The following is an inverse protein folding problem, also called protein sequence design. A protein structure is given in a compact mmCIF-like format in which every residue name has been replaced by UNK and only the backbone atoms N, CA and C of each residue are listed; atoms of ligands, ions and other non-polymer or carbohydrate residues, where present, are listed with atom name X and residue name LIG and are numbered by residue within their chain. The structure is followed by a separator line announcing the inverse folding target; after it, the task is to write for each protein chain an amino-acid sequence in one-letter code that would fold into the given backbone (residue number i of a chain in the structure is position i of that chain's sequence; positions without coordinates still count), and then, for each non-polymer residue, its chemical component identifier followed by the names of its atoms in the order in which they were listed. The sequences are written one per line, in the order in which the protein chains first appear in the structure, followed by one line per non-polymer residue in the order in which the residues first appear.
data_IF_703067462356
#
_entry.id   IF_703067462356
#
_cell.length_a   1.000
_cell.length_b   1.000
_cell.length_c   1.000
_cell.angle_alpha   90.00
_cell.angle_beta   90.00
_cell.angle_gamma   90.00
#
_symmetry.space_group_name_H-M   'P 1'
#
loop_
_entity.id
_entity.type
_entity.pdbx_description
1 polymer ?
#
# COMPACT_ATOMS: atom_id res chain seq x y z
N UNK A 1 -8.20 -10.94 27.98
CA UNK A 1 -7.18 -11.88 28.20
C UNK A 1 -6.15 -11.86 27.74
N UNK A 2 -5.27 -12.10 29.06
CA UNK A 2 -3.60 -12.19 28.53
C UNK A 2 -3.29 -13.49 27.83
N UNK A 3 -2.66 -12.57 26.41
CA UNK A 3 -1.59 -13.71 26.11
C UNK A 3 -0.53 -14.11 26.91
N UNK A 4 -0.31 -15.26 26.60
CA UNK A 4 0.47 -15.84 27.41
C UNK A 4 1.38 -15.97 26.16
N UNK A 5 2.32 -14.69 26.59
CA UNK A 5 3.64 -14.52 25.92
C UNK A 5 4.63 -15.44 26.71
N UNK A 6 5.13 -16.61 26.02
CA UNK A 6 5.93 -17.83 26.93
C UNK A 6 7.25 -16.57 27.26
N UNK A 7 7.46 -16.77 28.21
CA UNK A 7 8.58 -16.42 29.00
C UNK A 7 10.05 -17.21 28.10
N UNK A 8 10.91 -16.95 27.50
CA UNK A 8 11.75 -18.08 27.24
C UNK A 8 12.50 -17.37 25.56
N UNK A 9 11.22 -16.85 24.69
CA UNK A 9 11.89 -16.01 23.40
C UNK A 9 13.47 -15.14 23.41
N UNK A 10 14.18 -15.25 22.88
CA UNK A 10 14.97 -14.13 22.66
C UNK A 10 14.72 -13.33 21.89
N UNK A 11 15.01 -12.10 21.56
CA UNK A 11 14.68 -10.95 20.76
C UNK A 11 14.96 -10.97 19.29
N UNK A 12 16.17 -12.35 19.05
CA UNK A 12 16.37 -12.61 18.24
C UNK A 12 15.69 -13.62 17.65
N UNK A 13 15.16 -14.53 18.36
CA UNK A 13 14.21 -15.28 18.02
C UNK A 13 12.56 -15.08 17.63
N UNK A 14 12.47 -13.99 18.09
CA UNK A 14 11.07 -12.89 17.73
C UNK A 14 11.06 -12.36 16.17
N UNK A 15 12.52 -12.18 16.16
CA UNK A 15 12.54 -11.73 15.14
C UNK A 15 12.73 -12.40 13.50
N UNK A 16 13.30 -12.86 14.07
CA UNK A 16 13.43 -14.45 13.44
C UNK A 16 11.95 -14.92 13.17
N UNK A 17 11.13 -15.10 13.64
CA UNK A 17 9.88 -15.45 13.62
C UNK A 17 8.92 -14.39 12.93
N UNK A 18 9.17 -13.30 12.86
CA UNK A 18 8.19 -12.48 12.07
C UNK A 18 8.55 -12.09 10.80
N UNK A 19 10.18 -12.22 10.71
CA UNK A 19 10.87 -12.43 9.05
C UNK A 19 10.18 -13.87 8.78
N UNK A 20 10.08 -14.65 8.98
CA UNK A 20 9.69 -15.90 8.20
C UNK A 20 8.20 -16.13 8.02
N UNK A 21 7.20 -15.72 9.03
CA UNK A 21 5.67 -15.57 8.78
C UNK A 21 5.63 -14.31 7.57
N UNK A 22 6.41 -13.15 7.62
CA UNK A 22 6.86 -12.32 6.50
C UNK A 22 6.48 -12.92 5.09
N UNK A 23 7.94 -13.60 5.12
CA UNK A 23 8.07 -14.30 4.03
C UNK A 23 7.36 -15.19 3.30
N UNK A 24 6.32 -15.80 4.56
CA UNK A 24 5.20 -17.19 4.15
C UNK A 24 3.74 -16.19 3.45
N UNK A 25 3.88 -14.90 4.16
CA UNK A 25 2.79 -14.81 3.48
C UNK A 25 2.97 -13.69 2.18
N UNK A 26 4.39 -13.53 1.77
CA UNK A 26 4.21 -13.18 0.78
C UNK A 26 4.89 -13.71 -0.49
N UNK A 27 5.37 -14.96 -0.17
CA UNK A 27 4.92 -16.57 -0.94
C UNK A 27 3.88 -17.02 -1.15
N UNK A 28 2.91 -17.14 -0.32
CA UNK A 28 1.56 -17.34 -0.65
C UNK A 28 1.00 -16.21 -1.89
N UNK A 29 1.00 -14.59 -1.51
CA UNK A 29 0.78 -14.33 -2.28
C UNK A 29 1.02 -14.06 -4.08
N UNK A 30 2.75 -14.34 -3.66
CA UNK A 30 3.31 -14.15 -4.98
C UNK A 30 2.74 -15.37 -5.83
N UNK A 31 2.34 -16.58 -5.73
CA UNK A 31 2.45 -17.46 -5.82
C UNK A 31 0.43 -17.65 -6.27
N UNK A 32 -0.22 -16.81 -5.87
CA UNK A 32 -1.53 -16.38 -6.07
C UNK A 32 -2.08 -15.76 -7.31
N UNK A 33 -2.00 -16.24 -8.53
CA UNK A 33 -1.68 -15.70 -9.90
C UNK A 33 -2.98 -14.73 -9.99
N UNK A 34 -4.01 -14.95 -9.09
CA UNK A 34 -4.98 -13.95 -9.17
C UNK A 34 -5.01 -12.93 -8.34
N UNK A 35 -3.73 -12.21 -7.74
CA UNK A 35 -3.40 -11.43 -7.57
C UNK A 35 -1.98 -10.93 -7.16
N UNK A 36 -1.34 -11.78 -7.75
CA UNK A 36 0.42 -11.33 -8.38
C UNK A 36 0.07 -10.55 -9.42
N UNK A 37 -0.15 -11.09 -9.98
CA UNK A 37 -0.28 -10.43 -11.42
C UNK A 37 -1.22 -9.29 -11.66
N UNK A 38 -2.41 -9.16 -11.60
CA UNK A 38 -2.60 -7.74 -11.68
C UNK A 38 -2.27 -6.86 -10.72
N UNK A 39 -1.54 -6.80 -9.41
CA UNK A 39 -0.78 -6.19 -8.22
C UNK A 39 0.55 -5.84 -8.51
N UNK A 40 1.39 -7.00 -9.50
CA UNK A 40 2.92 -6.36 -10.08
C UNK A 40 2.48 -5.77 -11.75
N UNK A 41 1.87 -6.27 -12.59
CA UNK A 41 1.70 -6.07 -14.15
C UNK A 41 0.92 -4.47 -14.13
N UNK A 42 -0.49 -4.29 -13.77
CA UNK A 42 -1.14 -3.28 -14.08
C UNK A 42 -1.14 -1.85 -13.78
N UNK A 43 0.20 -1.29 -12.81
CA UNK A 43 0.31 -0.44 -13.04
C UNK A 43 1.69 0.31 -14.00
N UNK A 44 2.60 -0.99 -13.74
CA UNK A 44 3.76 -1.08 -14.89
C UNK A 44 3.34 -0.78 -16.10
N UNK A 45 2.18 -1.45 -16.81
CA UNK A 45 1.58 -1.40 -17.74
C UNK A 45 1.10 -0.31 -18.21
N UNK A 46 -0.10 0.23 -17.39
CA UNK A 46 -0.04 1.90 -17.04
C UNK A 46 0.62 2.87 -17.50
N UNK A 47 2.02 2.68 -16.69
CA UNK A 47 3.48 3.50 -16.93
C UNK A 47 3.73 3.46 -17.72
N UNK A 48 3.69 2.52 -18.39
CA UNK A 48 4.39 1.97 -20.05
C UNK A 48 3.88 2.93 -21.29
N UNK A 49 2.22 2.79 -21.07
CA UNK A 49 1.93 2.98 -21.76
C UNK A 49 1.71 4.89 -21.78
N UNK A 50 1.26 5.17 -20.77
CA UNK A 50 1.11 6.49 -20.27
C UNK A 50 2.54 7.26 -20.26
N UNK A 51 3.21 6.71 -19.40
CA UNK A 51 4.64 7.38 -19.11
C UNK A 51 5.67 7.67 -20.03
N UNK A 52 5.11 6.31 -20.66
CA UNK A 52 6.78 5.96 -21.96
C UNK A 52 5.66 6.11 -23.08
N UNK A 53 5.40 5.24 -23.76
CA UNK A 53 4.70 5.51 -24.98
C UNK A 53 4.06 6.72 -25.41
N UNK A 54 3.07 7.45 -24.92
CA UNK A 54 2.05 8.93 -24.93
C UNK A 54 2.77 9.65 -24.72
N UNK A 55 3.96 9.79 -24.03
CA UNK A 55 5.41 10.97 -23.57
C UNK A 55 6.41 10.76 -23.59
N UNK A 56 6.22 10.34 -24.55
CA UNK A 56 7.74 10.16 -24.97
C UNK A 56 8.63 11.94 -25.34
N UNK A 57 9.26 11.90 -24.79
CA UNK A 57 10.14 13.25 -24.53
C UNK A 57 9.92 14.31 -23.47
N UNK A 58 8.76 14.03 -23.12
CA UNK A 58 8.73 14.73 -22.40
C UNK A 58 8.62 14.11 -20.40
N UNK A 59 9.95 14.01 -20.16
CA UNK A 59 10.78 14.41 -18.58
C UNK A 59 9.74 14.10 -17.72
N UNK A 60 9.22 15.89 -17.82
CA UNK A 60 8.38 16.12 -16.66
C UNK A 60 6.79 15.20 -16.22
N UNK A 61 6.41 15.16 -17.41
CA UNK A 61 5.07 14.19 -17.32
C UNK A 61 5.44 12.86 -16.99
N UNK A 62 6.90 12.33 -17.69
CA UNK A 62 6.64 10.92 -17.63
C UNK A 62 7.82 10.51 -15.45
N UNK A 63 8.33 11.61 -14.99
CA UNK A 63 8.19 11.73 -13.83
C UNK A 63 7.20 11.48 -12.71
N UNK A 64 5.80 12.82 -13.41
CA UNK A 64 5.12 12.91 -12.57
C UNK A 64 4.04 11.38 -12.22
N UNK A 65 3.88 10.78 -13.67
CA UNK A 65 3.26 9.63 -14.11
C UNK A 65 3.77 8.40 -12.98
N UNK A 66 5.33 8.64 -13.38
CA UNK A 66 6.12 7.48 -12.46
C UNK A 66 5.86 7.71 -10.93
N UNK A 67 5.93 8.48 -9.92
CA UNK A 67 5.64 8.98 -8.69
C UNK A 67 4.42 8.59 -8.50
N UNK A 68 3.61 8.77 -9.20
CA UNK A 68 1.83 8.86 -9.00
C UNK A 68 1.25 7.39 -9.06
N UNK A 69 1.87 6.80 -10.32
CA UNK A 69 1.89 5.17 -10.12
C UNK A 69 2.29 4.66 -9.69
N UNK A 70 3.72 4.69 -8.85
CA UNK A 70 4.37 4.28 -7.58
C UNK A 70 3.54 4.37 -6.73
N UNK A 71 2.46 4.90 -5.73
CA UNK A 71 1.42 5.25 -5.24
C UNK A 71 0.55 4.47 -5.32
N UNK A 72 0.09 4.48 -6.55
CA UNK A 72 -1.37 3.83 -7.25
C UNK A 72 -0.84 1.73 -6.74
N UNK A 73 0.62 1.88 -7.13
CA UNK A 73 0.68 0.57 -7.24
C UNK A 73 0.69 0.25 -5.58
N UNK A 74 1.38 0.59 -4.99
CA UNK A 74 1.57 0.32 -3.21
C UNK A 74 0.35 0.80 -2.62
N UNK A 75 -0.73 0.94 -3.26
CA UNK A 75 -1.90 0.59 -2.79
C UNK A 75 -2.61 -0.35 -2.35
N UNK A 76 -2.07 -1.13 -3.47
CA UNK A 76 -2.76 -2.89 -4.16
C UNK A 76 -2.19 -3.55 -3.16
N UNK A 77 -1.02 -3.89 -2.53
CA UNK A 77 -1.03 -4.74 -1.68
C UNK A 77 -1.01 -4.07 -0.42
N UNK A 78 -1.60 -3.22 0.27
CA UNK A 78 -2.00 -3.33 1.36
C UNK A 78 -3.53 -3.50 1.49
N UNK A 79 -4.31 -3.16 0.25
CA UNK A 79 -6.02 -2.82 0.47
C UNK A 79 -5.94 -4.32 0.25
N UNK A 80 -6.09 -5.27 -0.62
CA UNK A 80 -6.01 -6.97 -1.26
C UNK A 80 -5.22 -7.53 -0.36
N UNK A 81 -4.22 -7.06 -0.39
CA UNK A 81 -3.09 -8.13 0.49
C UNK A 81 -3.49 -8.30 1.28
N UNK A 82 -3.81 -6.89 2.62
CA UNK A 82 -4.29 -7.35 3.82
C UNK A 82 -6.02 -7.32 4.04
N UNK A 83 -6.75 -6.77 3.59
CA UNK A 83 -8.22 -6.25 3.52
C UNK A 83 -8.97 -8.02 2.87
N UNK A 84 -8.67 -8.11 1.75
CA UNK A 84 -9.08 -9.35 1.41
C UNK A 84 -8.43 -10.82 1.88
N UNK A 85 -7.33 -10.55 2.46
CA UNK A 85 -6.67 -11.65 2.78
C UNK A 85 -6.94 -11.98 4.39
N UNK A 86 -7.40 -10.93 5.36
CA UNK A 86 -7.96 -11.09 6.36
C UNK A 86 -9.44 -11.27 6.24
N UNK A 87 -9.75 -11.05 5.30
CA UNK A 87 -11.44 -11.65 5.37
C UNK A 87 -11.92 -12.99 5.12
N UNK A 88 -10.79 -13.66 4.23
CA UNK A 88 -11.11 -15.18 4.16
C UNK A 88 -10.68 -15.55 4.88
N UNK A 89 -9.20 -15.56 5.62
CA UNK A 89 -8.54 -16.23 6.76
C UNK A 89 -9.84 -16.01 7.95
N UNK A 90 -10.33 -15.32 8.07
CA UNK A 90 -11.43 -15.04 8.96
C UNK A 90 -12.64 -16.02 9.12
N UNK A 91 -13.24 -16.05 7.80
CA UNK A 91 -14.15 -16.76 7.11
C UNK A 91 -13.63 -18.09 7.09
N UNK A 92 -12.90 -18.72 6.62
CA UNK A 92 -11.88 -20.26 7.19
C UNK A 92 -11.59 -20.46 8.53
N UNK A 93 -11.61 -19.80 9.10
CA UNK A 93 -11.71 -19.95 10.85
C UNK A 93 -10.05 -19.91 10.96
N UNK A 94 -9.08 -19.50 10.21
CA UNK A 94 -7.86 -19.56 10.28
C UNK A 94 -7.39 -18.44 11.07
N UNK A 95 -8.16 -17.47 11.80
CA UNK A 95 -7.70 -16.53 13.39
C UNK A 95 -7.67 -17.69 14.12
N UNK A 96 -8.66 -18.61 14.04
CA UNK A 96 -8.92 -19.26 15.31
C UNK A 96 -7.77 -19.75 15.88
N UNK A 97 -7.04 -20.47 14.46
CA UNK A 97 -6.25 -21.41 14.25
C UNK A 97 -4.77 -20.46 15.13
N UNK A 98 -4.87 -19.34 14.46
CA UNK A 98 -3.79 -18.70 15.11
C UNK A 98 -3.73 -18.02 16.44
N UNK A 99 -4.84 -18.50 17.01
CA UNK A 99 -5.11 -17.70 18.33
C UNK A 99 -4.35 -18.60 19.49
N UNK A 100 -4.51 -19.87 19.01
CA UNK A 100 -3.98 -21.57 19.96
C UNK A 100 -2.48 -21.58 19.16
N UNK A 101 -1.71 -21.05 18.56
CA UNK A 101 -0.62 -21.16 18.52
C UNK A 101 0.24 -20.23 19.80
N UNK A 102 1.34 -20.86 19.75
CA UNK A 102 2.45 -19.79 20.84
C UNK A 102 3.09 -18.79 20.20
N UNK A 103 2.32 -18.00 19.45
CA UNK A 103 2.78 -16.90 18.62
C UNK A 103 2.00 -15.25 19.21
N UNK A 104 2.70 -14.38 19.44
CA UNK A 104 2.34 -13.14 19.77
C UNK A 104 1.29 -12.74 18.78
N UNK A 105 -0.08 -12.48 19.41
CA UNK A 105 -1.39 -11.73 18.73
C UNK A 105 -0.92 -11.02 17.48
N UNK A 106 0.05 -10.13 17.82
CA UNK A 106 0.26 -9.31 16.69
C UNK A 106 1.16 -9.76 15.76
N UNK A 107 1.70 -10.90 15.89
CA UNK A 107 2.52 -11.17 14.42
C UNK A 107 1.86 -11.70 13.14
N UNK A 108 0.97 -12.42 13.36
CA UNK A 108 0.59 -12.21 11.71
C UNK A 108 -0.03 -10.82 11.45
N UNK A 109 -0.03 -10.15 11.85
CA UNK A 109 -0.52 -8.43 11.20
C UNK A 109 0.70 -7.86 10.88
N UNK A 110 1.53 -7.88 12.03
CA UNK A 110 3.22 -7.08 11.26
C UNK A 110 3.75 -8.32 10.08
N UNK A 111 3.68 -9.46 9.94
CA UNK A 111 3.33 -10.02 8.87
C UNK A 111 3.02 -9.68 7.88
N UNK A 112 1.97 -9.69 7.32
CA UNK A 112 0.77 -8.87 6.65
C UNK A 112 1.42 -7.49 6.19
N UNK A 113 1.53 -6.83 7.32
CA UNK A 113 2.45 -5.29 6.68
C UNK A 113 3.52 -5.60 6.07
N UNK A 114 4.71 -6.56 6.83
CA UNK A 114 5.86 -6.89 6.20
C UNK A 114 5.66 -7.25 4.62
N UNK A 115 4.84 -8.48 4.57
CA UNK A 115 4.45 -8.63 3.14
C UNK A 115 4.29 -7.41 1.98
N UNK A 116 3.31 -6.98 2.93
CA UNK A 116 2.33 -5.48 1.90
C UNK A 116 3.83 -4.93 1.40
N UNK A 117 4.60 -4.14 2.57
CA UNK A 117 6.07 -3.36 2.24
C UNK A 117 7.37 -3.88 1.34
N UNK A 118 7.37 -5.38 1.09
CA UNK A 118 8.03 -6.16 0.57
C UNK A 118 7.59 -5.93 -1.23
N UNK A 119 6.09 -6.04 -1.67
CA UNK A 119 5.46 -6.10 -2.44
C UNK A 119 5.87 -4.30 -3.11
N UNK A 120 5.26 -3.51 -2.11
CA UNK A 120 5.74 -2.22 -2.53
C UNK A 120 7.18 -1.68 -2.62
N UNK A 121 7.98 -2.02 -2.38
CA UNK A 121 9.78 -1.99 -2.67
C UNK A 121 10.04 -2.66 -3.72
N UNK A 122 9.54 -3.81 -4.19
CA UNK A 122 9.58 -4.54 -5.49
C UNK A 122 8.86 -3.80 -6.56
N UNK A 123 8.02 -3.22 -6.24
CA UNK A 123 6.58 -2.12 -7.03
C UNK A 123 7.21 -0.94 -7.51
N UNK A 124 8.14 -0.66 -6.31
CA UNK A 124 8.59 0.46 -6.69
C UNK A 124 10.13 1.10 -7.26
N UNK A 125 11.00 -0.72 -6.98
CA UNK A 125 12.17 -0.54 -7.88
C UNK A 125 11.74 -1.06 -9.45
N UNK A 126 10.36 -1.81 -9.64
CA UNK A 126 9.50 -1.88 -11.11
C UNK A 126 9.53 -0.54 -11.43
N UNK A 127 8.94 0.49 -11.39
CA UNK A 127 8.40 1.44 -12.00
C UNK A 127 9.87 2.59 -11.74
N UNK A 128 10.78 2.41 -11.09
CA UNK A 128 11.79 3.50 -10.73
C UNK A 128 12.64 2.60 -12.46
N UNK A 129 13.02 1.95 -12.11
CA UNK A 129 13.67 1.01 -13.52
C UNK A 129 13.03 1.28 -15.06
N UNK A 130 11.91 1.03 -14.79
CA UNK A 130 11.16 1.91 -16.07
C UNK A 130 11.12 2.75 -16.34
N UNK A 131 11.15 3.92 -15.37
CA UNK A 131 11.10 5.51 -15.47
C UNK A 131 12.62 5.82 -15.66
N UNK A 132 14.02 5.40 -15.11
CA UNK A 132 14.90 5.63 -15.38
C UNK A 132 15.20 5.11 -16.91
N UNK A 133 15.13 4.00 -17.22
CA UNK A 133 15.68 3.23 -18.88
C UNK A 133 14.93 3.26 -19.54
N UNK A 134 13.60 3.62 -19.79
CA UNK A 134 12.61 3.82 -21.22
C UNK A 134 12.15 5.04 -20.89
N UNK A 135 11.87 5.55 -19.95
CA UNK A 135 11.03 7.34 -20.04
C UNK A 135 11.96 8.20 -20.08
N UNK A 136 13.82 8.23 -19.88
CA UNK A 136 14.16 9.10 -19.94
C UNK A 136 14.02 9.95 -18.60
N UNK A 137 13.96 9.40 -17.38
CA UNK A 137 13.64 10.19 -16.21
C UNK A 137 15.04 10.60 -15.57
N UNK A 138 15.10 11.54 -15.00
CA UNK A 138 16.70 11.85 -14.48
C UNK A 138 16.30 12.03 -12.99
N UNK A 139 16.99 11.00 -12.30
CA UNK A 139 16.67 11.11 -10.62
C UNK A 139 18.23 11.28 -9.84
N UNK A 140 18.41 11.84 -9.04
CA UNK A 140 19.48 11.38 -7.91
C UNK A 140 19.66 10.23 -7.40
N UNK A 141 20.86 9.86 -6.79
CA UNK A 141 20.56 8.57 -5.65
C UNK A 141 19.53 8.59 -4.44
N UNK A 142 19.68 9.74 -3.67
CA UNK A 142 18.78 10.33 -2.95
C UNK A 142 17.06 10.84 -3.15
N UNK A 143 16.95 11.07 -4.53
CA UNK A 143 15.82 10.90 -4.89
C UNK A 143 15.09 9.37 -5.01
N UNK A 144 15.66 8.65 -5.18
CA UNK A 144 15.61 7.50 -5.81
C UNK A 144 15.54 6.62 -4.51
N UNK A 145 15.99 6.85 -3.53
CA UNK A 145 16.23 6.39 -1.94
C UNK A 145 14.79 6.38 -1.71
N UNK A 146 14.94 8.19 -1.27
CA UNK A 146 13.27 8.71 -1.18
C UNK A 146 11.92 8.68 -1.94
N UNK A 147 11.86 8.09 -2.95
CA UNK A 147 10.66 7.86 -3.57
C UNK A 147 10.54 5.96 -3.20
N UNK A 148 11.79 5.28 -2.75
CA UNK A 148 11.14 3.66 -2.06
C UNK A 148 11.26 3.98 -1.38
N UNK A 149 11.63 4.82 0.28
CA UNK A 149 11.18 5.13 1.37
C UNK A 149 9.50 5.37 1.33
N UNK A 150 9.17 6.58 0.44
CA UNK A 150 8.03 6.69 0.21
C UNK A 150 6.60 5.09 0.05
N UNK A 151 7.51 4.91 -1.19
CA UNK A 151 6.67 3.40 -1.60
C UNK A 151 6.39 2.43 -0.64
N UNK A 152 7.61 1.98 0.52
CA UNK A 152 7.69 1.26 1.30
C UNK A 152 6.78 1.55 2.96
N UNK A 153 7.10 2.77 3.31
CA UNK A 153 6.37 3.28 4.25
C UNK A 153 5.32 3.72 3.57
N UNK A 154 4.63 4.53 2.78
CA UNK A 154 2.92 4.32 2.37
C UNK A 154 1.99 3.33 2.06
N UNK A 155 2.72 2.40 2.62
CA UNK A 155 1.66 1.23 2.49
C UNK A 155 1.13 1.13 3.42
N UNK A 156 1.82 1.91 4.42
CA UNK A 156 0.81 1.14 5.96
C UNK A 156 -0.26 1.81 6.29
N UNK A 157 -0.58 3.19 5.77
CA UNK A 157 -2.14 3.70 5.55
C UNK A 157 -3.30 2.78 5.23
N UNK A 158 -2.79 2.05 4.10
CA UNK A 158 -3.52 1.20 2.99
C UNK A 158 -3.76 -0.04 3.63
N UNK A 159 -2.77 -0.75 4.46
CA UNK A 159 -2.73 -1.66 4.89
C UNK A 159 -4.18 -1.91 6.62
N UNK A 160 -3.94 -0.62 6.50
CA UNK A 160 -4.86 -0.06 8.17
C UNK A 160 -5.99 0.32 7.21
N UNK A 161 -6.43 0.66 6.45
CA UNK A 161 -7.77 0.57 5.79
C UNK A 161 -7.94 -1.08 5.28
N UNK A 162 -7.11 -1.57 4.53
CA UNK A 162 -7.30 -2.93 4.61
C UNK A 162 -7.58 -3.87 5.31
N UNK A 163 -6.86 -3.70 6.73
CA UNK A 163 -7.44 -4.19 8.04
C UNK A 163 -9.14 -3.76 8.38
N UNK A 164 -9.19 -2.97 8.33
CA UNK A 164 -10.21 -2.31 8.31
C UNK A 164 -11.95 -2.87 7.70
N UNK A 165 -11.47 -2.91 6.71
CA UNK A 165 -12.25 -3.56 5.77
C UNK A 165 -12.62 -4.53 6.08
N UNK A 166 -11.64 -5.55 5.69
CA UNK A 166 -11.52 -7.08 6.29
C UNK A 166 -12.37 -7.68 6.85
N UNK A 167 -12.67 -6.54 8.23
CA UNK A 167 -13.58 -6.84 9.59
C UNK A 167 -14.69 -6.39 9.39
N UNK A 168 -15.32 -6.12 8.46
CA UNK A 168 -16.75 -5.26 7.97
C UNK A 168 -17.10 -6.73 7.47
N UNK A 169 -16.58 -7.32 6.06
CA UNK A 169 -16.72 -7.44 4.97
C UNK A 169 -17.01 -9.38 5.62
N UNK A 170 -17.60 -9.87 4.23
CA UNK A 170 -17.34 -11.50 4.04
C UNK A 170 -15.99 -11.69 3.07
N UNK A 171 -15.42 -12.93 3.37
CA UNK A 171 -14.38 -12.81 2.28
C UNK A 171 -14.30 -13.02 0.72
N UNK A 172 -15.73 -13.80 0.58
CA UNK A 172 -16.22 -13.61 -1.15
C UNK A 172 -16.67 -12.43 -1.32
N UNK A 173 -16.90 -11.36 -0.71
CA UNK A 173 -17.63 -9.60 -1.15
C UNK A 173 -16.56 -8.88 -0.54
N UNK A 174 -14.88 -8.94 -0.11
CA UNK A 174 -14.27 -8.29 0.24
C UNK A 174 -13.33 -7.65 -1.44
N UNK A 175 -13.11 -8.74 -2.14
CA UNK A 175 -12.53 -8.12 -3.43
C UNK A 175 -13.42 -7.05 -3.94
N UNK A 176 -14.70 -7.26 -4.22
CA UNK A 176 -15.60 -6.14 -4.75
C UNK A 176 -15.78 -4.62 -4.01
N UNK A 177 -15.54 -4.86 -2.32
CA UNK A 177 -15.70 -3.97 -1.22
C UNK A 177 -14.47 -2.86 -1.75
N UNK A 178 -13.15 -3.53 -1.59
CA UNK A 178 -11.72 -3.11 -2.15
C UNK A 178 -11.88 -2.29 -3.30
N UNK A 179 -12.15 -2.79 -4.35
CA UNK A 179 -12.08 -2.36 -5.62
C UNK A 179 -13.28 -0.69 -5.74
N UNK A 180 -14.64 -0.98 -4.94
CA UNK A 180 -15.19 -0.09 -4.93
C UNK A 180 -14.28 1.18 -4.39
N UNK A 181 -13.51 0.80 -3.10
CA UNK A 181 -12.67 1.92 -2.53
C UNK A 181 -11.44 1.93 -3.21
N UNK A 182 -11.00 1.43 -3.79
CA UNK A 182 -9.37 1.80 -4.18
C UNK A 182 -9.11 2.39 -5.63
N UNK A 183 -10.27 2.09 -6.41
CA UNK A 183 -10.19 2.96 -7.70
C UNK A 183 -10.95 4.07 -7.62
N UNK A 184 -11.92 4.49 -7.16
CA UNK A 184 -12.46 5.47 -7.07
C UNK A 184 -11.11 6.79 -6.39
N UNK A 185 -10.82 6.43 -4.88
CA UNK A 185 -9.69 6.76 -4.22
C UNK A 185 -8.40 7.03 -5.26
N UNK A 186 -8.23 5.99 -6.28
CA UNK A 186 -6.63 6.54 -7.01
C UNK A 186 -7.25 7.25 -8.47
N UNK A 187 -8.23 7.21 -8.54
CA UNK A 187 -8.76 8.55 -9.69
C UNK A 187 -9.06 9.92 -9.01
N UNK A 188 -9.92 9.80 -7.61
CA UNK A 188 -10.52 11.29 -7.00
C UNK A 188 -9.06 11.82 -6.50
N UNK A 189 -7.62 11.08 -6.53
CA UNK A 189 -6.68 11.83 -5.38
C UNK A 189 -5.94 12.17 -6.76
N UNK A 190 -5.72 12.09 -8.08
CA UNK A 190 -4.87 12.32 -9.15
C UNK A 190 -3.96 11.54 -9.38
N UNK A 191 -3.79 10.17 -8.62
CA UNK A 191 -2.90 9.01 -9.41
C UNK A 191 -3.02 8.76 -10.36
N UNK A 192 -3.91 8.47 -11.31
CA UNK A 192 -4.25 7.88 -13.22
C UNK A 192 -4.05 9.43 -14.12
N UNK A 193 -4.66 10.32 -13.25
CA UNK A 193 -4.21 11.67 -14.02
C UNK A 193 -4.38 13.00 -13.42
N UNK A 194 -3.35 13.53 -13.87
CA UNK A 194 -2.67 15.31 -13.18
C UNK A 194 -4.57 15.33 -12.58
N UNK A 195 -4.35 16.17 -11.48
CA UNK A 195 -5.58 16.71 -11.01
C UNK A 195 -6.18 17.35 -11.11
N UNK A 196 -5.22 18.61 -12.01
CA UNK A 196 -5.69 19.73 -13.13
C UNK A 196 -6.07 19.60 -14.44
N UNK A 197 -6.51 18.05 -15.24
CA UNK A 197 -7.28 17.51 -15.96
C UNK A 197 -8.56 17.27 -15.19
N UNK A 198 -8.91 17.21 -14.21
CA UNK A 198 -10.15 16.83 -13.60
C UNK A 198 -10.97 17.84 -12.80
N UNK A 199 -12.33 18.23 -13.23
CA UNK A 199 -13.37 19.08 -12.60
C UNK A 199 -12.90 19.54 -11.59
N UNK A 200 -12.77 20.72 -10.76
CA UNK A 200 -12.35 21.80 -10.02
C UNK A 200 -13.69 21.29 -8.45
N UNK A 201 -14.10 20.68 -8.64
CA UNK A 201 -15.03 20.16 -7.44
C UNK A 201 -14.29 18.70 -6.88
N UNK A 202 -13.80 17.90 -8.09
CA UNK A 202 -12.63 16.43 -7.47
C UNK A 202 -11.13 17.56 -6.93
N UNK A 203 -10.86 18.16 -8.07
CA UNK A 203 -9.68 18.40 -7.43
C UNK A 203 -9.82 19.53 -5.98
N UNK A 204 -11.06 20.19 -5.55
CA UNK A 204 -11.03 20.31 -3.92
C UNK A 204 -11.14 19.35 -3.17
N UNK A 205 -11.86 17.89 -3.40
CA UNK A 205 -11.93 16.72 -2.47
C UNK A 205 -10.66 15.92 -2.43
N UNK A 206 -9.97 15.79 -3.31
CA UNK A 206 -8.82 15.70 -3.45
C UNK A 206 -8.10 15.21 -2.00
N UNK A 207 -7.43 16.37 -1.03
CA UNK A 207 -7.26 16.43 0.28
C UNK A 207 -7.99 15.94 0.84
N UNK A 208 -9.11 15.16 0.46
CA UNK A 208 -10.00 14.42 1.66
C UNK A 208 -9.03 12.63 1.42
N UNK A 209 -8.59 12.40 0.64
CA UNK A 209 -8.30 11.28 0.41
C UNK A 209 -6.79 10.82 0.80
N UNK A 210 -6.65 9.75 1.65
CA UNK A 210 -5.04 9.52 1.66
C UNK A 210 -4.28 9.17 1.13
N UNK A 211 -4.39 8.92 -0.13
CA UNK A 211 -3.72 8.38 -1.29
C UNK A 211 -3.88 9.77 -1.75
N UNK A 212 -4.24 10.59 -2.00
CA UNK A 212 -3.35 12.47 -2.73
C UNK A 212 -2.26 12.65 -1.46
N UNK A 213 -2.68 12.92 0.05
CA UNK A 213 -1.37 12.96 0.84
C UNK A 213 -0.39 12.07 0.55
N UNK A 214 0.24 11.03 0.27
CA UNK A 214 1.04 10.02 -0.50
C UNK A 214 1.25 10.25 -1.78
N UNK A 215 0.40 10.73 -2.95
CA UNK A 215 1.11 11.12 -4.14
C UNK A 215 1.55 12.57 -4.00
N UNK A 216 1.23 13.25 -3.15
CA UNK A 216 1.84 14.37 -3.16
C UNK A 216 3.40 14.60 -2.01
N UNK A 217 3.89 13.43 -1.73
CA UNK A 217 5.00 13.29 -0.69
C UNK A 217 5.58 12.51 -2.16
N UNK A 218 4.98 11.25 -3.11
CA UNK A 218 6.05 10.88 -4.00
C UNK A 218 6.19 12.10 -4.93
N UNK A 219 5.24 12.93 -5.80
CA UNK A 219 5.87 14.65 -6.14
C UNK A 219 6.68 15.33 -5.41
N UNK A 220 6.74 15.31 -4.27
CA UNK A 220 7.86 15.92 -3.84
C UNK A 220 8.87 15.80 -4.03
N UNK A 221 9.50 14.42 -4.20
CA UNK A 221 10.65 13.68 -4.39
C UNK A 221 11.02 14.17 -5.79
N UNK A 222 10.24 14.26 -6.84
CA UNK A 222 10.64 15.09 -8.30
C UNK A 222 9.90 16.50 -8.38
N UNK A 223 9.91 16.79 -7.47
CA UNK A 223 9.45 18.46 -7.22
C UNK A 223 8.44 19.00 -7.72
N UNK A 224 6.89 17.82 -8.27
CA UNK A 224 6.04 18.28 -8.77
C UNK A 224 4.77 18.31 -7.83
N UNK A 225 4.64 18.63 -6.52
CA UNK A 225 3.74 18.74 -5.66
C UNK A 225 2.81 19.87 -5.64
N UNK A 226 2.00 20.26 -4.58
CA UNK A 226 1.18 21.40 -4.79
C UNK A 226 1.96 22.09 -3.46
N UNK A 227 3.34 22.26 -3.35
CA UNK A 227 3.74 22.92 -2.17
C UNK A 227 3.41 22.83 -0.90
N UNK A 228 2.27 21.96 -0.33
CA UNK A 228 2.33 21.76 0.79
C UNK A 228 3.52 21.36 1.79
N UNK A 229 3.63 21.25 3.58
CA UNK A 229 4.65 20.90 3.93
C UNK A 229 4.97 19.44 4.06
N UNK A 230 6.05 18.91 4.25
CA UNK A 230 5.62 17.52 4.45
C UNK A 230 4.87 16.84 5.54
N UNK A 231 5.30 17.62 6.73
CA UNK A 231 4.61 17.18 7.72
C UNK A 231 3.11 17.31 8.39
N UNK A 232 2.37 18.09 6.97
CA UNK A 232 1.23 18.02 6.98
C UNK A 232 0.66 16.57 6.39
N UNK A 233 1.23 16.10 4.98
CA UNK A 233 0.76 15.27 4.47
C UNK A 233 0.89 13.91 5.32
N UNK A 234 2.33 13.54 6.48
CA UNK A 234 2.63 12.90 7.13
C UNK A 234 1.81 12.56 8.39
N UNK A 235 1.29 13.65 9.16
CA UNK A 235 0.29 14.09 9.85
C UNK A 235 -0.67 13.38 9.74
N UNK A 236 -1.47 13.68 8.83
CA UNK A 236 -2.80 12.99 8.05
C UNK A 236 -2.65 11.58 7.75
N UNK A 237 -1.87 11.12 6.82
CA UNK A 237 -1.58 9.50 6.59
C UNK A 237 -1.47 8.79 8.37
N UNK A 238 -0.67 9.63 9.51
CA UNK A 238 -1.02 8.93 10.67
C UNK A 238 -1.96 8.79 11.37
N UNK A 239 -2.65 9.74 11.29
CA UNK A 239 -4.22 10.03 11.92
C UNK A 239 -5.02 9.34 11.50
N UNK A 240 -5.11 8.93 9.44
CA UNK A 240 -5.95 8.27 9.24
C UNK A 240 -5.61 6.87 9.23
N UNK A 241 -4.05 6.68 9.60
CA UNK A 241 -4.03 4.76 10.01
C UNK A 241 -4.23 4.62 11.64
N UNK A 242 -4.05 5.74 12.13
CA UNK A 242 -5.10 5.06 13.74
C UNK A 242 -5.96 5.44 13.65
N UNK A 243 -7.06 5.73 13.29
CA UNK A 243 -8.52 5.58 12.75
C UNK A 243 -8.63 4.54 12.22
N UNK A 244 -8.05 4.00 11.36
CA UNK A 244 -8.47 2.75 10.93
C UNK A 244 -8.06 1.61 11.66
N UNK A 245 -7.09 1.79 12.65
CA UNK A 245 -6.54 0.79 13.71
C UNK A 245 -7.38 0.93 14.63
N UNK A 246 -7.63 1.86 14.98
CA UNK A 246 -8.61 1.89 16.32
C UNK A 246 -9.94 1.13 15.95
N UNK A 247 -10.84 1.64 15.02
CA UNK A 247 -11.85 1.20 14.36
C UNK A 247 -12.17 -0.68 14.49
N UNK A 248 -10.78 -0.80 13.57
CA UNK A 248 -10.67 -2.41 13.40
C UNK A 248 -10.87 -3.22 14.59
N UNK A 249 -9.49 -2.57 15.37
CA UNK A 249 -9.20 -3.31 16.87
C UNK A 249 -11.04 -3.53 17.88
N UNK A 250 -11.74 -2.36 17.83
CA UNK A 250 -12.84 -2.03 18.26
C UNK A 250 -14.20 -3.31 17.67
N UNK A 251 -13.97 -3.40 16.37
CA UNK A 251 -14.44 -4.70 15.40
C UNK A 251 -14.06 -5.99 15.87
N UNK A 252 -12.94 -6.02 16.06
CA UNK A 252 -12.13 -7.31 16.41
C UNK A 252 -12.08 -7.80 17.92
N UNK A 253 -12.56 -7.11 18.98
CA UNK A 253 -13.10 -7.45 20.02
C UNK A 253 -14.55 -7.50 20.12
N UNK A 254 -15.61 -7.56 19.37
CA UNK A 254 -16.55 -7.23 19.65
C UNK A 254 -17.38 -8.82 18.48
N UNK A 255 -16.37 -9.09 17.41
CA UNK A 255 -16.64 -10.40 17.05
C UNK A 255 -15.70 -12.24 17.68
#
# INVERSE_FOLDING_TARGET
MNAIVPNGFSTRAMLALYLREARYEFLRLLRTPAFSVPTLVFAPMFYLMFGVLLNRGNGPAASYLMATYTVFGVMGPGLFGFGVGLAMDRERGLLTLKRVQPVPALAPLLAKVGMAMLFAAIFGVLLLALGLSLAGVHMTSSQVALLLCVAVLGVVPFCALGLLIGTLVSGSGAPAVVNLVYMPMALLSGLWLPLRMLPEVIQQMAPLWPAWHLGQLALKVVGQDAGKPVWMHVAVLLGFTAICLFLAQRRLQRA
#
